data_IF_280645227129
#
_entry.id   IF_280645227129
#
_cell.length_a   1.000
_cell.length_b   1.000
_cell.length_c   1.000
_cell.angle_alpha   90.00
_cell.angle_beta   90.00
_cell.angle_gamma   90.00
#
_symmetry.space_group_name_H-M   'P 1'
#
loop_
_entity.id
_entity.type
_entity.pdbx_description
1 polymer ?
#
# COMPACT_ATOMS: atom_id res chain seq x y z
N UNK A 1 -31.43 -11.20 -16.10
CA UNK A 1 -30.60 -10.34 -16.48
C UNK A 1 -29.27 -9.88 -15.76
N UNK A 2 -28.26 -10.31 -16.95
CA UNK A 2 -27.40 -10.02 -16.20
C UNK A 2 -25.71 -9.92 -17.18
N UNK A 3 -26.16 -9.36 -18.11
CA UNK A 3 -25.50 -9.07 -19.37
C UNK A 3 -24.69 -7.96 -18.57
N UNK A 4 -25.29 -6.60 -18.01
CA UNK A 4 -24.85 -5.82 -17.55
C UNK A 4 -23.43 -5.88 -16.56
N UNK A 5 -23.33 -7.34 -15.93
CA UNK A 5 -22.28 -7.58 -14.57
C UNK A 5 -20.82 -7.30 -14.87
N UNK A 6 -20.61 -8.32 -15.94
CA UNK A 6 -19.45 -8.21 -17.00
C UNK A 6 -18.97 -6.96 -17.30
N UNK A 7 -19.34 -6.15 -17.87
CA UNK A 7 -18.80 -5.20 -18.19
C UNK A 7 -18.15 -4.19 -17.17
N UNK A 8 -19.06 -4.16 -16.35
CA UNK A 8 -18.70 -3.27 -14.90
C UNK A 8 -17.57 -3.99 -13.96
N UNK A 9 -17.81 -5.02 -14.31
CA UNK A 9 -16.55 -5.93 -13.16
C UNK A 9 -15.15 -5.75 -13.96
N UNK A 10 -14.90 -5.86 -15.40
CA UNK A 10 -14.32 -5.67 -15.92
C UNK A 10 -13.67 -3.96 -16.28
N UNK A 11 -14.38 -3.05 -15.86
CA UNK A 11 -14.05 -2.18 -15.93
C UNK A 11 -13.84 -1.70 -14.48
N UNK A 12 -14.58 -2.26 -13.00
CA UNK A 12 -13.53 -2.07 -11.98
C UNK A 12 -12.47 -2.53 -11.93
N UNK A 13 -12.03 -3.48 -12.41
CA UNK A 13 -10.66 -4.14 -12.11
C UNK A 13 -9.80 -3.45 -13.04
N UNK A 14 -10.00 -2.67 -14.07
CA UNK A 14 -9.27 -1.80 -14.37
C UNK A 14 -9.09 -0.68 -13.58
N UNK A 15 -9.93 -0.02 -13.58
CA UNK A 15 -9.91 1.27 -12.80
C UNK A 15 -9.04 0.59 -11.22
N UNK A 16 -9.44 -0.31 -10.37
CA UNK A 16 -8.49 -0.32 -9.68
C UNK A 16 -6.86 -1.19 -9.96
N UNK A 17 -6.74 -1.47 -10.93
CA UNK A 17 -5.47 -1.68 -11.09
C UNK A 17 -4.60 -0.51 -10.93
N UNK A 18 -5.35 0.77 -12.25
CA UNK A 18 -4.61 1.59 -12.82
C UNK A 18 -4.30 2.67 -11.47
N UNK A 19 -5.30 2.70 -10.63
CA UNK A 19 -5.17 3.36 -9.25
C UNK A 19 -3.87 2.85 -8.59
N UNK A 20 -3.75 0.93 -8.33
CA UNK A 20 -2.80 0.61 -7.64
C UNK A 20 -1.24 0.68 -8.72
N UNK A 21 -1.10 0.93 -10.00
CA UNK A 21 -0.33 1.09 -10.53
C UNK A 21 0.33 2.52 -10.29
N UNK A 22 -0.83 3.68 -10.26
CA UNK A 22 -0.18 5.11 -9.99
C UNK A 22 0.28 5.30 -8.74
N UNK A 23 -0.37 4.57 -7.77
CA UNK A 23 -0.36 4.31 -6.05
C UNK A 23 1.24 4.16 -6.20
N UNK A 24 1.30 2.93 -6.72
CA UNK A 24 2.85 2.34 -6.58
C UNK A 24 4.30 2.66 -7.33
N UNK A 25 3.73 3.64 -8.60
CA UNK A 25 4.49 4.84 -9.29
C UNK A 25 4.79 5.78 -7.91
N UNK A 26 3.91 6.42 -7.74
CA UNK A 26 4.17 7.68 -6.35
C UNK A 26 4.91 7.11 -5.51
N UNK A 27 4.88 5.87 -5.01
CA UNK A 27 5.82 5.57 -3.52
C UNK A 27 7.51 5.22 -4.27
N UNK A 28 7.47 4.60 -5.75
CA UNK A 28 8.46 4.67 -6.03
C UNK A 28 9.57 5.74 -6.32
N UNK A 29 9.05 6.75 -6.49
CA UNK A 29 9.71 8.16 -6.78
C UNK A 29 9.92 9.01 -5.35
N UNK A 30 9.43 8.66 -4.11
CA UNK A 30 9.28 9.02 -2.55
C UNK A 30 10.73 8.39 -2.36
N UNK A 31 10.89 7.23 -2.58
CA UNK A 31 12.45 6.51 -2.33
C UNK A 31 12.76 6.38 -0.33
N UNK A 32 11.36 6.53 0.19
CA UNK A 32 12.22 6.42 1.53
C UNK A 32 12.66 5.64 2.27
N UNK A 33 12.85 4.41 1.76
CA UNK A 33 13.74 3.05 2.26
C UNK A 33 15.17 3.39 1.93
N UNK A 34 15.57 4.12 0.75
CA UNK A 34 16.78 4.75 0.66
C UNK A 34 17.30 5.84 1.41
N UNK A 35 16.51 7.40 1.64
CA UNK A 35 16.40 7.90 1.96
C UNK A 35 16.73 7.44 3.50
N UNK A 36 16.31 6.79 3.99
CA UNK A 36 16.22 6.29 6.00
C UNK A 36 17.51 5.43 5.95
N UNK A 37 17.90 4.63 4.83
CA UNK A 37 18.79 3.59 5.02
C UNK A 37 20.16 4.54 4.66
N UNK A 38 19.78 5.39 3.79
CA UNK A 38 21.22 6.29 4.26
C UNK A 38 21.48 7.35 4.96
N UNK A 39 20.45 7.85 5.75
CA UNK A 39 20.18 8.34 7.00
C UNK A 39 21.19 7.89 8.26
N UNK A 40 20.70 6.50 8.36
CA UNK A 40 21.02 5.84 9.13
C UNK A 40 22.63 5.39 8.94
N UNK A 41 23.48 5.29 8.07
CA UNK A 41 24.62 4.88 7.44
C UNK A 41 25.27 6.79 8.02
N UNK A 42 24.54 7.66 7.83
CA UNK A 42 25.41 9.14 8.11
C UNK A 42 25.15 9.11 9.72
N UNK A 43 24.35 8.36 10.35
CA UNK A 43 24.09 8.56 11.74
C UNK A 43 25.43 7.47 12.59
N UNK A 44 26.01 7.04 11.92
CA UNK A 44 26.66 5.70 12.41
C UNK A 44 26.14 4.40 12.54
N UNK A 45 25.08 3.81 11.47
CA UNK A 45 24.30 2.89 11.52
C UNK A 45 25.49 2.00 10.56
N UNK A 46 25.44 0.43 11.44
CA UNK A 46 26.19 -0.62 10.82
C UNK A 46 25.63 -1.45 9.56
N UNK A 47 26.27 -2.09 9.04
CA UNK A 47 25.35 -2.52 7.54
C UNK A 47 24.00 -3.29 8.15
N UNK A 48 24.19 -4.06 9.09
CA UNK A 48 23.00 -4.57 9.63
C UNK A 48 21.56 -4.05 9.62
N UNK A 49 21.69 -2.81 10.41
CA UNK A 49 21.00 -1.62 10.77
C UNK A 49 20.40 -0.87 8.60
N UNK A 50 21.22 -0.71 7.75
CA UNK A 50 21.21 -0.45 6.71
C UNK A 50 20.34 -1.63 6.12
N UNK A 51 20.65 -2.67 6.23
CA UNK A 51 19.72 -4.03 5.26
C UNK A 51 18.41 -4.18 5.68
N UNK A 52 18.44 -4.10 7.05
CA UNK A 52 17.54 -4.28 8.13
C UNK A 52 16.30 -3.27 7.94
N UNK A 53 16.67 -1.66 7.21
CA UNK A 53 15.36 -0.96 6.51
C UNK A 53 14.20 -1.85 6.06
N UNK A 54 15.40 -2.52 4.96
CA UNK A 54 13.98 -3.05 3.40
C UNK A 54 13.18 -3.89 4.55
N UNK A 55 13.90 -4.89 5.24
CA UNK A 55 12.97 -5.72 5.90
C UNK A 55 11.81 -5.32 6.85
N UNK A 56 12.45 -4.34 7.63
CA UNK A 56 11.40 -3.97 8.98
C UNK A 56 10.08 -2.83 7.86
N UNK A 57 10.67 -2.47 6.74
CA UNK A 57 9.21 -1.70 5.69
C UNK A 57 8.41 -2.59 5.59
N UNK A 58 9.12 -3.85 4.30
CA UNK A 58 8.47 -4.66 4.11
C UNK A 58 7.53 -5.92 5.38
N UNK A 59 8.01 -6.40 5.90
CA UNK A 59 7.25 -6.72 7.68
C UNK A 59 6.15 -5.65 8.20
N UNK A 60 6.20 -4.33 8.20
CA UNK A 60 5.20 -3.65 8.33
C UNK A 60 4.10 -3.29 7.29
N UNK A 61 4.88 -3.52 6.26
CA UNK A 61 3.54 -3.95 5.01
C UNK A 61 2.86 -4.70 5.10
N UNK A 62 3.30 -5.56 5.01
CA UNK A 62 2.79 -6.73 4.73
C UNK A 62 1.84 -7.76 5.81
N UNK A 63 2.23 -7.26 7.23
CA UNK A 63 1.77 -8.00 8.27
C UNK A 63 0.21 -7.88 8.62
N UNK A 64 0.12 -6.48 8.46
CA UNK A 64 -1.36 -5.86 8.37
C UNK A 64 -2.32 -6.66 7.35
N UNK A 65 -1.57 -6.85 6.16
CA UNK A 65 -2.57 -7.61 5.11
C UNK A 65 -2.68 -8.63 5.50
N UNK A 66 -1.71 -9.49 6.21
CA UNK A 66 -2.00 -11.02 6.74
C UNK A 66 -2.63 -11.25 7.51
N UNK A 67 -2.65 -10.34 8.40
CA UNK A 67 -4.11 -10.28 9.72
C UNK A 67 -5.07 -9.76 9.75
N UNK A 68 -5.17 -9.01 8.80
CA UNK A 68 -6.28 -7.95 8.01
C UNK A 68 -7.28 -9.70 7.16
N UNK A 69 -6.45 -10.07 6.18
CA UNK A 69 -7.15 -11.01 5.47
C UNK A 69 -7.62 -12.11 5.70
N UNK A 70 -8.26 -12.95 7.01
CA UNK A 70 -9.13 -13.32 7.29
C UNK A 70 -10.30 -12.85 7.60
N UNK A 71 -10.03 -11.54 7.98
CA UNK A 71 -11.49 -11.19 8.72
C UNK A 71 -12.28 -10.90 7.04
N UNK A 72 -11.75 -10.14 5.95
CA UNK A 72 -12.23 -9.81 4.89
C UNK A 72 -12.69 -11.07 3.94
N UNK A 73 -11.91 -12.25 3.83
CA UNK A 73 -12.19 -13.15 3.28
C UNK A 73 -14.22 -13.83 3.22
N UNK A 74 -14.62 -13.91 4.44
CA UNK A 74 -16.18 -13.75 4.59
C UNK A 74 -16.87 -12.80 4.44
N UNK A 75 -16.63 -12.23 3.75
CA UNK A 75 -17.56 -10.66 3.66
C UNK A 75 -18.00 -10.58 2.11
N UNK A 76 -19.45 -11.06 2.62
CA UNK A 76 -20.83 -10.88 1.06
C UNK A 76 -20.45 -9.54 0.51
N UNK A 77 -19.52 -7.81 0.62
CA UNK A 77 -19.28 -7.30 0.07
C UNK A 77 -17.82 -6.53 0.08
N UNK A 78 -17.30 -7.32 -0.54
CA UNK A 78 -15.61 -7.05 -0.50
C UNK A 78 -15.67 -5.59 -1.08
N UNK A 79 -16.33 -4.85 -1.78
CA UNK A 79 -15.91 -3.71 -2.73
C UNK A 79 -16.67 -2.58 -1.14
N UNK A 80 -16.98 -2.74 0.02
CA UNK A 80 -16.59 -1.46 0.86
C UNK A 80 -15.17 -2.27 1.75
N UNK A 81 -14.87 -2.91 1.62
CA UNK A 81 -13.67 -2.66 2.41
C UNK A 81 -12.58 -2.19 1.99
N UNK A 82 -12.53 -2.69 0.37
CA UNK A 82 -11.22 -2.45 -0.72
C UNK A 82 -11.40 -0.80 -0.75
N UNK A 83 -12.91 0.25 -0.59
CA UNK A 83 -12.66 1.48 -0.19
C UNK A 83 -12.29 1.85 0.51
N UNK A 84 -12.56 1.45 2.05
CA UNK A 84 -11.92 1.79 3.06
C UNK A 84 -10.28 1.53 3.36
N UNK A 85 -10.13 0.80 3.17
CA UNK A 85 -8.50 0.43 3.28
C UNK A 85 -7.85 1.23 1.98
N UNK A 86 -8.33 1.69 0.85
CA UNK A 86 -7.58 2.76 -0.19
C UNK A 86 -7.83 3.91 0.51
N UNK A 87 -9.18 4.36 1.26
CA UNK A 87 -9.17 5.81 2.16
C UNK A 87 -8.35 5.62 2.78
N UNK A 88 -7.76 4.67 4.36
CA UNK A 88 -6.56 5.03 4.92
C UNK A 88 -5.61 4.92 4.58
N UNK A 89 -4.91 4.34 3.37
CA UNK A 89 -3.82 4.39 2.60
C UNK A 89 -3.53 5.83 2.56
N UNK A 90 -4.60 6.45 2.10
CA UNK A 90 -4.34 7.86 1.41
C UNK A 90 -4.33 8.95 2.42
N UNK A 91 -5.09 8.62 3.87
CA UNK A 91 -4.98 9.64 4.98
C UNK A 91 -3.33 10.06 5.34
N UNK A 92 -2.47 8.96 5.68
CA UNK A 92 -1.33 9.87 5.82
C UNK A 92 -0.64 10.25 4.60
N UNK A 93 -1.16 10.40 3.78
CA UNK A 93 -0.35 11.24 2.35
C UNK A 93 -0.84 12.79 2.47
N UNK A 94 -2.07 12.81 2.98
CA UNK A 94 -2.86 13.96 3.53
C UNK A 94 -2.29 14.57 4.24
N UNK A 95 -1.79 14.12 5.72
CA UNK A 95 -1.13 14.98 6.53
C UNK A 95 0.06 15.19 6.33
N UNK A 96 1.05 14.30 5.26
CA UNK A 96 2.11 15.04 4.72
C UNK A 96 2.37 16.19 3.83
N UNK A 97 1.15 16.11 3.19
CA UNK A 97 0.44 17.06 2.03
C UNK A 97 0.67 18.72 2.93
N UNK A 98 -0.12 18.50 4.18
CA UNK A 98 -1.00 19.56 4.94
C UNK A 98 0.49 20.32 6.30
N UNK A 99 1.28 19.50 6.39
CA UNK A 99 2.58 20.03 6.40
C UNK A 99 3.77 20.18 6.46
#
# INVERSE_FOLDING_TARGET
MHIGRKRSVRRNFIFHLLDGVFFMAGLSLTSSEIVTSVLIHRLGGGAMAVGGVFALFELGYNIPQLIAAPFVEGVRRKKTWVLIGGFLQRVPWLAVAWL
#
